data_IF_109928551954
#
_entry.id   IF_109928551954
#
_cell.length_a   1.000
_cell.length_b   1.000
_cell.length_c   1.000
_cell.angle_alpha   90.00
_cell.angle_beta   90.00
_cell.angle_gamma   90.00
#
_symmetry.space_group_name_H-M   'P 1'
#
loop_
_entity.id
_entity.type
_entity.pdbx_description
1 polymer ?
#
# COMPACT_ATOMS: atom_id res chain seq x y z
N UNK A 1 -21.35 11.35 -41.89
CA UNK A 1 -20.49 12.03 -41.40
C UNK A 1 -21.31 12.79 -39.63
N UNK A 2 -20.91 12.45 -38.73
CA UNK A 2 -19.28 12.32 -37.88
C UNK A 2 -19.33 10.86 -36.92
N UNK A 3 -19.00 9.89 -36.59
CA UNK A 3 -18.38 9.38 -35.47
C UNK A 3 -17.63 10.20 -34.20
N UNK A 4 -17.52 10.25 -33.12
CA UNK A 4 -16.50 10.42 -32.42
C UNK A 4 -17.36 9.90 -30.73
N UNK A 5 -16.74 9.51 -30.05
CA UNK A 5 -17.00 9.20 -28.93
C UNK A 5 -15.68 8.12 -28.23
N UNK A 6 -14.51 8.23 -28.39
CA UNK A 6 -13.55 7.11 -27.92
C UNK A 6 -13.44 7.02 -26.51
N UNK A 7 -13.63 5.71 -26.43
CA UNK A 7 -13.94 5.48 -24.85
C UNK A 7 -12.03 5.27 -24.42
N UNK A 8 -11.68 6.01 -23.80
CA UNK A 8 -10.52 5.90 -22.78
C UNK A 8 -10.64 5.00 -21.66
N UNK A 9 -10.50 3.75 -21.99
CA UNK A 9 -11.22 2.48 -21.30
C UNK A 9 -9.46 2.54 -20.91
N UNK A 10 -9.18 2.62 -19.94
CA UNK A 10 -7.59 1.50 -19.17
C UNK A 10 -7.88 0.05 -19.41
N UNK A 11 -6.69 -0.77 -20.78
CA UNK A 11 -6.65 -1.85 -20.67
C UNK A 11 -6.89 -2.54 -19.40
N UNK A 12 -7.62 -3.59 -19.65
CA UNK A 12 -7.91 -4.89 -18.78
C UNK A 12 -6.98 -5.90 -18.91
N UNK A 13 -5.72 -6.45 -18.09
CA UNK A 13 -5.37 -7.38 -18.38
C UNK A 13 -5.46 -8.68 -17.34
N UNK A 14 -5.09 -9.87 -17.76
CA UNK A 14 -5.09 -11.12 -17.09
C UNK A 14 -3.62 -11.36 -16.69
N UNK A 15 -3.26 -12.59 -15.27
CA UNK A 15 -2.22 -12.43 -15.28
C UNK A 15 -2.20 -14.09 -15.10
N UNK A 16 -1.20 -15.03 -15.01
CA UNK A 16 -0.96 -16.18 -14.71
C UNK A 16 -0.04 -15.88 -13.21
N UNK A 17 -0.61 -16.02 -11.93
CA UNK A 17 0.62 -15.83 -10.61
C UNK A 17 1.00 -16.63 -9.93
N UNK A 18 0.31 -18.05 -10.47
CA UNK A 18 1.26 -18.98 -9.96
C UNK A 18 3.04 -19.61 -10.35
N UNK A 19 3.29 -18.89 -11.96
CA UNK A 19 4.76 -18.54 -12.78
C UNK A 19 5.51 -17.57 -11.29
N UNK A 20 4.62 -16.57 -11.17
CA UNK A 20 5.35 -15.23 -10.39
C UNK A 20 5.32 -15.65 -8.71
N UNK A 21 4.84 -16.45 -8.26
CA UNK A 21 4.58 -17.18 -6.86
C UNK A 21 6.10 -18.01 -6.94
N UNK A 22 6.08 -18.46 -8.09
CA UNK A 22 7.12 -19.64 -7.71
C UNK A 22 8.86 -19.24 -7.68
N UNK A 23 8.98 -18.10 -8.32
CA UNK A 23 9.87 -16.80 -8.58
C UNK A 23 9.93 -16.21 -7.53
N UNK A 24 8.98 -15.44 -7.03
CA UNK A 24 8.86 -14.39 -5.38
C UNK A 24 9.22 -15.09 -4.23
N UNK A 25 9.38 -16.78 -4.16
CA UNK A 25 9.42 -17.65 -3.09
C UNK A 25 10.99 -17.28 -2.87
N UNK A 26 11.69 -17.16 -3.21
CA UNK A 26 13.19 -17.02 -2.93
C UNK A 26 13.69 -15.63 -2.44
N UNK A 27 14.06 -16.12 -1.02
CA UNK A 27 15.06 -15.30 0.05
C UNK A 27 16.26 -14.78 -1.15
N UNK A 28 16.69 -13.59 -1.01
CA UNK A 28 17.89 -13.46 -1.47
C UNK A 28 19.21 -14.56 -0.62
N UNK A 29 19.79 -15.28 -2.31
CA UNK A 29 20.51 -16.28 -1.65
C UNK A 29 22.05 -15.20 -1.04
N UNK A 30 21.71 -15.91 0.26
CA UNK A 30 23.15 -15.59 1.11
C UNK A 30 24.27 -15.66 0.43
N UNK A 31 25.56 -15.19 -0.13
CA UNK A 31 26.16 -15.74 -0.48
C UNK A 31 27.24 -16.42 0.97
N UNK A 32 27.53 -17.07 1.67
CA UNK A 32 28.60 -18.07 2.02
C UNK A 32 29.84 -17.31 3.18
N UNK A 33 30.36 -17.85 4.03
CA UNK A 33 30.41 -17.06 5.45
C UNK A 33 32.29 -16.82 5.34
N UNK A 34 32.01 -15.51 6.54
CA UNK A 34 33.58 -14.66 6.63
C UNK A 34 33.77 -15.59 8.31
N UNK A 35 34.34 -16.18 8.31
CA UNK A 35 35.13 -16.76 9.54
C UNK A 35 35.46 -15.48 10.21
N UNK A 36 35.54 -15.07 11.47
CA UNK A 36 36.19 -14.69 12.20
C UNK A 36 35.99 -15.37 13.78
N UNK A 37 37.31 -15.85 13.98
CA UNK A 37 37.91 -16.64 15.40
C UNK A 37 38.08 -15.20 16.24
N UNK A 38 37.33 -15.24 17.26
CA UNK A 38 37.89 -14.13 18.42
C UNK A 38 37.10 -14.45 19.86
N UNK A 39 37.71 -14.82 20.67
CA UNK A 39 37.66 -14.86 22.52
C UNK A 39 35.95 -13.85 22.98
N UNK A 40 35.51 -14.89 23.03
CA UNK A 40 34.09 -15.04 24.13
C UNK A 40 34.74 -14.11 25.75
N UNK A 41 33.67 -13.13 25.86
CA UNK A 41 33.71 -13.54 28.01
C UNK A 41 32.09 -14.08 28.18
N UNK A 42 32.23 -14.63 29.11
CA UNK A 42 31.28 -14.74 30.04
C UNK A 42 29.85 -14.05 29.86
N UNK A 43 28.96 -14.75 30.46
CA UNK A 43 27.36 -14.51 30.63
C UNK A 43 27.09 -13.63 32.03
N UNK A 44 26.89 -12.25 31.63
CA UNK A 44 26.04 -11.64 32.69
C UNK A 44 24.63 -11.98 32.27
N UNK A 45 23.70 -12.11 33.28
CA UNK A 45 22.39 -12.40 33.21
C UNK A 45 21.39 -11.47 32.50
N UNK A 46 20.04 -12.26 31.83
CA UNK A 46 19.54 -11.00 31.79
C UNK A 46 19.19 -10.06 32.83
N UNK A 47 19.36 -8.82 32.61
CA UNK A 47 18.47 -7.61 33.06
C UNK A 47 17.12 -7.81 32.80
N UNK A 48 16.89 -6.75 33.47
CA UNK A 48 15.32 -6.78 33.28
C UNK A 48 14.92 -5.86 32.13
N UNK A 49 14.17 -6.33 31.20
CA UNK A 49 13.25 -5.90 30.35
C UNK A 49 13.18 -4.42 30.48
N UNK A 50 13.58 -3.64 30.65
CA UNK A 50 12.44 -2.21 30.77
C UNK A 50 11.76 -2.20 29.47
N UNK A 51 10.55 -2.16 29.48
CA UNK A 51 9.36 -1.89 28.66
C UNK A 51 9.54 -0.51 28.67
N UNK A 52 10.43 -0.09 27.67
CA UNK A 52 10.27 1.13 27.33
C UNK A 52 8.52 2.00 27.01
N UNK A 53 7.99 2.66 27.53
CA UNK A 53 7.15 3.35 27.38
C UNK A 53 7.06 4.54 26.08
N UNK A 54 7.20 3.71 25.53
CA UNK A 54 7.84 4.94 23.80
C UNK A 54 8.18 6.60 24.12
N UNK A 55 9.16 6.88 24.06
CA UNK A 55 9.05 8.47 23.92
C UNK A 55 8.42 9.15 22.88
N UNK A 56 7.64 10.42 23.32
CA UNK A 56 6.45 11.09 22.43
C UNK A 56 7.72 11.02 21.10
N UNK A 57 7.25 11.13 20.03
CA UNK A 57 8.14 12.04 18.54
C UNK A 57 8.28 12.81 18.62
N UNK A 58 9.96 13.60 18.73
CA UNK A 58 10.52 14.57 18.84
C UNK A 58 9.61 15.17 17.15
N UNK A 59 9.15 16.92 17.46
CA UNK A 59 8.79 17.61 16.13
C UNK A 59 9.54 17.45 15.21
N UNK A 60 10.80 17.11 14.97
CA UNK A 60 11.79 17.44 14.07
C UNK A 60 11.94 15.67 13.46
N UNK A 61 11.44 14.78 14.44
CA UNK A 61 11.11 13.37 13.43
C UNK A 61 9.71 13.69 13.10
N UNK A 62 8.59 13.88 13.58
CA UNK A 62 7.43 14.09 12.87
C UNK A 62 7.51 15.08 11.70
N UNK A 63 8.24 15.88 11.30
CA UNK A 63 8.81 16.84 10.36
C UNK A 63 9.24 15.89 9.08
N UNK A 64 10.47 14.80 9.76
CA UNK A 64 11.24 14.36 8.91
C UNK A 64 9.95 13.46 8.05
N UNK A 65 9.31 12.55 9.46
CA UNK A 65 8.51 11.59 8.30
C UNK A 65 7.63 12.22 7.72
N UNK A 66 6.79 13.34 7.78
CA UNK A 66 6.04 13.96 7.25
C UNK A 66 6.99 14.10 5.80
N UNK A 67 8.22 14.62 5.20
CA UNK A 67 8.57 15.09 4.53
C UNK A 67 9.02 13.63 3.58
N UNK A 68 8.90 12.51 3.97
CA UNK A 68 9.23 11.13 3.38
C UNK A 68 8.12 10.63 3.08
N UNK A 69 7.07 10.92 3.55
CA UNK A 69 5.80 10.19 3.54
C UNK A 69 5.23 11.40 2.07
N UNK A 70 5.79 12.55 2.14
CA UNK A 70 5.51 13.23 0.98
C UNK A 70 6.08 12.63 -0.28
N UNK A 71 7.27 12.97 -0.26
CA UNK A 71 7.99 12.17 -1.56
C UNK A 71 7.08 10.97 -1.97
N UNK A 72 7.18 10.27 -0.87
CA UNK A 72 6.44 8.85 -1.10
C UNK A 72 5.26 9.14 -2.12
N UNK A 73 4.60 9.56 -1.86
CA UNK A 73 3.14 10.46 -2.23
C UNK A 73 3.06 10.97 -3.97
N UNK A 74 4.30 11.59 -4.06
CA UNK A 74 4.76 11.92 -5.05
C UNK A 74 5.30 11.09 -6.05
N UNK A 75 5.72 9.87 -5.32
CA UNK A 75 6.47 9.08 -6.59
C UNK A 75 5.52 8.02 -6.82
N UNK A 76 4.50 7.72 -6.18
CA UNK A 76 3.17 7.17 -5.69
C UNK A 76 2.16 7.61 -6.80
N UNK A 77 1.89 9.11 -7.02
CA UNK A 77 0.93 9.51 -8.17
C UNK A 77 1.48 9.50 -9.59
N UNK A 78 2.81 9.42 -9.24
CA UNK A 78 3.53 9.72 -11.15
C UNK A 78 3.53 7.62 -11.40
N UNK A 79 3.28 6.96 -10.65
CA UNK A 79 3.68 5.84 -10.88
C UNK A 79 2.33 4.91 -11.13
N UNK A 80 2.24 4.09 -12.28
CA UNK A 80 1.18 3.10 -12.53
C UNK A 80 1.26 1.87 -11.78
N UNK A 81 0.31 1.75 -11.39
CA UNK A 81 0.06 0.32 -10.43
C UNK A 81 -1.31 -0.65 -10.79
N UNK A 82 -0.65 -1.81 -10.62
CA UNK A 82 -1.97 -3.28 -10.93
C UNK A 82 -3.20 -3.09 -9.70
N UNK A 83 -4.44 -2.52 -10.35
CA UNK A 83 -5.96 -2.89 -9.10
C UNK A 83 -6.51 -3.85 -10.05
N UNK A 84 -6.62 -4.76 -8.74
CA UNK A 84 -6.84 -6.40 -8.90
C UNK A 84 -8.99 -5.78 -9.16
N UNK A 85 -9.34 -6.75 -9.81
CA UNK A 85 -10.85 -6.50 -10.43
C UNK A 85 -11.30 -7.37 -9.91
N UNK A 86 -12.77 -7.04 -8.67
CA UNK A 86 -13.38 -8.62 -8.31
C UNK A 86 -14.89 -8.19 -8.38
N UNK A 87 -15.78 -9.27 -8.56
CA UNK A 87 -17.26 -8.97 -8.73
C UNK A 87 -17.87 -7.12 -9.52
N UNK A 88 -17.13 -7.36 -10.46
CA UNK A 88 -17.24 -6.49 -11.15
C UNK A 88 -16.47 -4.51 -10.92
N UNK A 89 -15.83 -4.42 -9.63
CA UNK A 89 -15.20 -3.72 -8.77
C UNK A 89 -14.13 -3.57 -8.65
N UNK A 90 -13.26 -2.47 -7.89
CA UNK A 90 -12.00 -2.85 -7.54
C UNK A 90 -11.77 -3.91 -6.20
N UNK A 91 -10.80 -4.68 -6.91
CA UNK A 91 -11.06 -5.55 -5.35
C UNK A 91 -10.50 -4.46 -3.86
N UNK A 92 -11.25 -4.46 -2.78
CA UNK A 92 -11.23 -3.40 -1.95
C UNK A 92 -11.04 -4.58 -0.50
N UNK A 93 -10.38 -4.19 0.82
CA UNK A 93 -10.72 -4.98 1.98
C UNK A 93 -10.62 -3.49 2.69
N UNK A 94 -11.96 -4.11 4.00
CA UNK A 94 -12.80 -3.04 5.08
C UNK A 94 -11.76 -3.40 6.16
N UNK A 95 -11.27 -1.83 6.62
CA UNK A 95 -10.18 -2.25 8.13
C UNK A 95 -10.17 -0.60 8.90
N UNK A 96 -10.84 0.08 9.97
CA UNK A 96 -10.44 1.05 10.68
C UNK A 96 -11.44 1.64 10.53
N UNK A 97 -12.65 1.10 9.67
CA UNK A 97 -13.58 1.89 9.43
C UNK A 97 -13.39 2.93 7.93
N UNK A 98 -12.51 2.55 7.58
CA UNK A 98 -11.93 2.82 6.25
C UNK A 98 -12.20 1.47 4.92
N UNK A 99 -12.49 1.97 3.68
CA UNK A 99 -12.53 1.03 2.44
C UNK A 99 -11.40 1.26 1.86
N UNK A 100 -10.40 0.22 1.50
CA UNK A 100 -9.18 0.22 1.06
C UNK A 100 -9.35 -0.39 -0.02
N UNK A 101 -8.64 0.45 -1.61
CA UNK A 101 -8.45 -0.18 -2.07
C UNK A 101 -6.87 -0.78 -2.73
N UNK A 102 -6.84 -2.00 -2.72
CA UNK A 102 -5.79 -2.87 -2.95
C UNK A 102 -4.80 -2.35 -4.46
N UNK A 103 -3.90 -2.26 -4.55
CA UNK A 103 -2.94 -1.70 -5.29
C UNK A 103 -1.97 -2.66 -5.08
N UNK A 104 -0.97 -2.96 -6.26
CA UNK A 104 0.23 -3.67 -6.65
C UNK A 104 1.15 -2.86 -7.37
N UNK A 105 2.25 -3.03 -7.05
CA UNK A 105 3.54 -1.77 -7.70
C UNK A 105 3.50 -2.92 -8.81
N UNK A 106 3.52 -4.44 -9.12
CA UNK A 106 3.61 -5.01 -10.39
C UNK A 106 3.09 -6.55 -9.64
N UNK A 107 3.32 -7.34 -11.04
CA UNK A 107 2.80 -8.68 -11.07
C UNK A 107 3.20 -9.74 -10.08
N UNK A 108 4.61 -9.62 -9.85
CA UNK A 108 5.03 -9.98 -8.26
C UNK A 108 4.49 -9.62 -7.24
N UNK A 109 4.07 -8.78 -6.77
CA UNK A 109 3.41 -8.32 -5.80
C UNK A 109 2.07 -8.70 -5.80
N UNK A 110 1.43 -8.68 -6.92
CA UNK A 110 -0.09 -9.11 -6.64
C UNK A 110 0.18 -10.54 -6.74
N UNK A 111 0.89 -11.31 -7.03
CA UNK A 111 0.66 -12.72 -7.17
C UNK A 111 1.84 -13.27 -5.73
N UNK A 112 2.16 -12.90 -4.72
CA UNK A 112 2.24 -12.71 -3.22
C UNK A 112 1.06 -12.44 -2.48
N UNK A 113 0.33 -11.65 -3.07
CA UNK A 113 -0.93 -11.33 -2.38
C UNK A 113 -1.90 -12.81 -2.79
N UNK A 114 -2.00 -12.71 -4.12
CA UNK A 114 -2.55 -13.87 -4.22
C UNK A 114 -2.65 -15.06 -3.66
N UNK A 115 -1.12 -15.99 -3.74
CA UNK A 115 -0.63 -17.08 -2.81
C UNK A 115 -0.90 -16.68 -1.13
N UNK A 116 -0.63 -15.97 -0.52
CA UNK A 116 -1.50 -15.76 0.90
C UNK A 116 -2.75 -15.81 0.85
N UNK A 117 -3.60 -15.81 -0.01
CA UNK A 117 -5.48 -16.41 0.39
C UNK A 117 -5.47 -17.72 -0.49
N UNK A 118 -4.04 -18.25 -0.72
CA UNK A 118 -3.81 -19.69 -1.56
C UNK A 118 -4.83 -20.03 -2.84
N UNK A 119 -4.89 -18.73 -3.79
CA UNK A 119 -5.33 -17.79 -4.88
C UNK A 119 -4.43 -17.89 -6.12
N UNK A 120 -3.11 -18.32 -5.74
CA UNK A 120 -2.06 -17.58 -7.20
C UNK A 120 -2.64 -19.24 -7.91
N UNK A 121 -3.17 -20.26 -8.13
CA UNK A 121 -3.41 -20.72 -9.27
C UNK A 121 -4.80 -20.44 -10.00
N UNK A 122 -5.34 -19.24 -9.74
CA UNK A 122 -6.33 -18.45 -10.03
C UNK A 122 -6.19 -17.52 -11.61
N UNK A 123 -6.54 -17.42 -12.30
CA UNK A 123 -6.43 -16.22 -13.19
C UNK A 123 -7.37 -14.91 -12.58
N UNK A 124 -6.09 -13.94 -12.17
CA UNK A 124 -6.49 -12.54 -12.20
C UNK A 124 -6.45 -11.75 -12.83
N UNK A 125 -7.81 -10.78 -12.62
CA UNK A 125 -7.98 -9.96 -13.55
C UNK A 125 -7.76 -8.13 -12.78
N UNK A 126 -7.16 -7.51 -13.84
CA UNK A 126 -6.43 -5.93 -12.96
C UNK A 126 -6.49 -5.39 -14.29
N UNK A 127 -6.40 -4.11 -13.85
CA UNK A 127 -6.49 -2.52 -14.85
C UNK A 127 -4.95 -1.89 -14.24
N UNK A 128 -4.10 -1.51 -15.13
CA UNK A 128 -2.91 -0.85 -14.79
C UNK A 128 -3.22 0.96 -14.15
N UNK A 129 -3.13 1.35 -13.42
CA UNK A 129 -3.90 3.03 -13.09
C UNK A 129 -3.16 3.66 -12.69
N UNK A 130 -2.72 4.92 -13.25
CA UNK A 130 -2.16 5.88 -12.43
C UNK A 130 -2.74 5.98 -11.03
N UNK A 131 -1.00 6.14 -10.00
CA UNK A 131 -1.42 6.38 -8.52
C UNK A 131 -2.07 7.91 -8.54
N UNK A 132 -2.11 9.13 -9.41
CA UNK A 132 -2.83 10.01 -8.59
C UNK A 132 -4.22 9.69 -9.29
N UNK A 133 -4.73 9.10 -10.89
CA UNK A 133 -5.86 8.77 -10.85
C UNK A 133 -6.93 7.88 -9.67
N UNK A 134 -6.12 7.04 -9.09
CA UNK A 134 -6.69 6.38 -7.66
C UNK A 134 -7.02 6.97 -6.85
N UNK A 135 -6.13 8.31 -6.51
CA UNK A 135 -6.48 9.15 -5.39
C UNK A 135 -7.67 10.25 -5.49
N UNK A 136 -7.58 10.27 -6.40
CA UNK A 136 -8.48 11.86 -7.02
C UNK A 136 -9.64 11.25 -8.05
N UNK A 137 -9.86 10.17 -8.26
CA UNK A 137 -11.07 9.74 -9.31
C UNK A 137 -11.35 8.84 -8.08
N UNK A 138 -11.00 7.82 -8.13
CA UNK A 138 -11.66 6.64 -7.76
C UNK A 138 -11.74 6.57 -6.26
N UNK A 139 -11.04 6.62 -5.52
CA UNK A 139 -11.44 7.07 -3.68
C UNK A 139 -12.39 8.37 -4.23
N UNK A 140 -12.68 9.23 -4.53
CA UNK A 140 -14.07 9.96 -4.54
C UNK A 140 -15.29 8.98 -4.91
N UNK A 141 -14.92 8.16 -5.89
CA UNK A 141 -16.14 7.52 -6.32
C UNK A 141 -16.85 6.18 -5.43
N UNK A 142 -15.95 5.99 -4.45
CA UNK A 142 -16.44 5.31 -3.65
C UNK A 142 -17.86 5.18 -2.97
N UNK A 143 -17.74 6.72 -2.54
CA UNK A 143 -18.84 6.58 -1.90
C UNK A 143 -19.37 6.70 -0.37
N UNK A 144 -18.05 6.49 0.50
CA UNK A 144 -17.83 5.93 1.61
C UNK A 144 -16.15 6.65 1.57
N UNK A 145 -15.07 6.64 3.34
CA UNK A 145 -14.26 7.07 3.26
C UNK A 145 -13.47 6.01 2.59
N UNK A 146 -12.57 6.32 1.46
CA UNK A 146 -11.17 5.43 1.22
C UNK A 146 -10.19 5.67 0.80
N UNK A 147 -9.33 5.30 1.27
CA UNK A 147 -7.67 4.99 0.81
C UNK A 147 -7.21 3.61 -0.38
N UNK A 148 -5.70 4.09 -0.52
CA UNK A 148 -5.33 3.02 -1.10
C UNK A 148 -4.33 2.28 -0.36
N UNK A 149 -3.98 0.91 -0.42
CA UNK A 149 -3.07 0.04 0.16
C UNK A 149 -2.47 -0.39 -0.94
N UNK A 150 -1.18 -0.03 -0.73
CA UNK A 150 -0.13 -0.91 -1.81
C UNK A 150 0.58 -1.88 -1.15
N UNK A 151 0.56 -3.00 -2.15
CA UNK A 151 1.83 -3.73 -1.62
C UNK A 151 1.08 -4.85 -0.54
N UNK A 152 -0.57 -4.69 -0.40
CA UNK A 152 -0.90 -5.05 1.46
C UNK A 152 -0.27 -6.79 1.88
N UNK A 153 0.05 -7.25 0.98
CA UNK A 153 0.58 -8.48 0.96
C UNK A 153 2.46 -8.71 1.70
N UNK A 154 3.06 -7.40 1.48
CA UNK A 154 4.50 -7.55 1.55
C UNK A 154 5.20 -7.22 3.12
N UNK A 155 3.81 -6.92 4.03
CA UNK A 155 4.50 -6.70 5.54
C UNK A 155 4.15 -5.15 6.02
N UNK A 156 4.32 -4.93 7.23
CA UNK A 156 4.49 -3.56 7.67
C UNK A 156 5.54 -2.94 6.80
N UNK A 157 6.87 -3.31 6.76
CA UNK A 157 7.84 -2.34 6.15
C UNK A 157 7.96 -2.25 4.88
N UNK A 158 6.84 -2.66 3.84
CA UNK A 158 6.96 -2.84 2.63
C UNK A 158 5.59 -2.33 2.38
N UNK A 159 4.24 -2.54 2.76
CA UNK A 159 3.26 -1.77 2.56
C UNK A 159 2.97 -0.38 3.07
N UNK A 160 2.58 0.22 1.76
CA UNK A 160 2.36 1.60 2.00
C UNK A 160 0.58 1.88 2.08
N UNK A 161 -0.14 3.00 2.86
CA UNK A 161 -1.35 3.10 3.30
C UNK A 161 -1.26 4.81 2.87
N UNK A 162 -1.76 5.08 1.89
CA UNK A 162 -2.76 6.15 1.31
C UNK A 162 -3.70 6.74 2.04
N UNK A 163 -3.97 6.89 3.39
CA UNK A 163 -5.49 7.36 3.82
C UNK A 163 -6.46 8.52 3.15
N UNK A 164 -7.59 8.23 3.69
CA UNK A 164 -8.66 9.59 2.80
C UNK A 164 -8.19 10.48 3.83
N UNK A 165 -7.29 11.36 4.02
CA UNK A 165 -6.98 11.98 4.35
C UNK A 165 -6.28 13.80 4.10
N UNK A 166 -6.45 15.06 4.35
CA UNK A 166 -5.86 16.17 3.84
C UNK A 166 -4.85 16.09 3.03
N UNK A 167 -4.22 16.06 1.72
CA UNK A 167 -3.69 16.24 1.30
C UNK A 167 -2.99 14.67 0.26
N UNK A 168 -3.88 13.49 0.78
CA UNK A 168 -3.46 12.39 0.07
C UNK A 168 -4.64 12.60 -0.79
N UNK A 169 -6.08 13.04 -0.58
CA UNK A 169 -7.07 12.91 -1.59
C UNK A 169 -7.68 14.09 -1.40
N UNK A 170 -8.56 14.38 -2.27
CA UNK A 170 -9.14 15.91 -2.35
C UNK A 170 -9.98 15.74 -0.97
N UNK A 171 -9.51 17.50 -0.93
CA UNK A 171 -10.49 17.87 0.56
C UNK A 171 -11.65 17.45 1.05
N UNK A 172 -12.43 17.47 -0.36
CA UNK A 172 -14.24 17.19 -0.50
C UNK A 172 -13.89 16.09 -0.11
N UNK A 173 -13.42 14.75 0.35
CA UNK A 173 -13.25 13.66 0.57
C UNK A 173 -12.19 13.14 1.84
N UNK A 174 -11.51 13.74 2.51
CA UNK A 174 -10.83 13.65 3.47
C UNK A 174 -11.50 13.63 4.97
N UNK A 175 -11.13 12.93 5.90
CA UNK A 175 -12.31 12.43 6.64
C UNK A 175 -11.36 13.57 7.90
N UNK A 176 -10.49 14.09 7.46
CA UNK A 176 -9.31 14.85 9.20
C UNK A 176 -10.00 15.84 8.91
N UNK A 177 -10.84 16.82 7.93
CA UNK A 177 -11.63 17.59 7.71
C UNK A 177 -12.44 17.60 9.04
N UNK A 178 -12.44 17.40 10.11
CA UNK A 178 -13.57 18.08 11.29
C UNK A 178 -14.28 19.23 10.31
N UNK A 179 -15.35 19.29 9.97
CA UNK A 179 -16.04 20.19 9.35
C UNK A 179 -16.09 21.60 10.77
N UNK A 180 -15.43 22.29 10.87
CA UNK A 180 -15.61 23.37 11.53
C UNK A 180 -16.83 23.89 11.19
N UNK A 181 -18.25 23.65 11.77
CA UNK A 181 -19.28 23.91 11.49
C UNK A 181 -20.67 23.70 12.60
N UNK A 182 -21.12 23.91 13.43
CA UNK A 182 -21.34 25.68 13.73
C UNK A 182 -22.10 25.63 14.91
N UNK A 183 -21.72 27.17 15.47
CA UNK A 183 -22.50 27.27 16.50
C UNK A 183 -24.48 27.62 16.44
N UNK A 184 -25.28 27.22 17.16
CA UNK A 184 -26.54 27.34 16.94
C UNK A 184 -26.86 28.56 17.36
N UNK A 185 -27.51 29.04 16.33
CA UNK A 185 -28.45 30.09 16.83
C UNK A 185 -29.71 29.71 17.49
#
# INVERSE_FOLDING_TARGET
MTDAGGGTGVPVRRSRLAEYAEMAGQPPKESHPLEVSGSAPALAGPGPVETGRGAEPSDAEVASRRREFTALLAAFRDTAVLVPLRSGGWLTADFGGVRWILAFSDTSALARYASARDEAHQEWTYRTVLGARLLDVAVPAAGVPCGVALDAADGVEHAVLFPPVAGVVPDAFAVDHVRRGGAPR
#
